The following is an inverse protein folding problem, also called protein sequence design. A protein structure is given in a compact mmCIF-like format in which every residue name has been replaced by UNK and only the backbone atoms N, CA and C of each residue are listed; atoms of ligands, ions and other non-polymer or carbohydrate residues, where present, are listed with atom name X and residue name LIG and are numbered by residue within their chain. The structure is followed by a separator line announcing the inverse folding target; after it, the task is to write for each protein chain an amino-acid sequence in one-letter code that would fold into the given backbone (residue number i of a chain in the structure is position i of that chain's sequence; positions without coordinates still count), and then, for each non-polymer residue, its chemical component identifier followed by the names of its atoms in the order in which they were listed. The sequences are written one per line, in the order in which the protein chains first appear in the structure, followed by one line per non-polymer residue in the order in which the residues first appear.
data_IF_897746901789
#
_entry.id   IF_897746901789
#
_cell.length_a   1.000
_cell.length_b   1.000
_cell.length_c   1.000
_cell.angle_alpha   90.00
_cell.angle_beta   90.00
_cell.angle_gamma   90.00
#
_symmetry.space_group_name_H-M   'P 1'
#
loop_
_entity.id
_entity.type
_entity.pdbx_description
1 polymer ?
#
# COMPACT_ATOMS: atom_id res chain seq x y z
N UNK A 1 39.70 -11.22 -17.95
CA UNK A 1 38.62 -10.51 -17.12
C UNK A 1 37.05 -10.55 -17.51
N UNK A 2 37.04 -10.58 -19.03
CA UNK A 2 35.23 -10.90 -19.59
C UNK A 2 35.05 -12.46 -18.96
N UNK A 3 35.89 -13.20 -19.17
CA UNK A 3 35.80 -15.03 -18.78
C UNK A 3 35.32 -15.27 -16.97
N UNK A 4 35.84 -14.19 -16.43
CA UNK A 4 35.58 -14.13 -14.92
C UNK A 4 34.03 -13.60 -14.86
N UNK A 5 34.01 -11.99 -15.59
CA UNK A 5 32.42 -11.44 -15.62
C UNK A 5 31.69 -12.58 -15.87
N UNK A 6 31.99 -13.33 -17.17
CA UNK A 6 30.79 -14.40 -17.40
C UNK A 6 30.45 -15.36 -16.31
N UNK A 7 31.82 -15.62 -15.67
CA UNK A 7 31.38 -17.18 -14.49
C UNK A 7 30.76 -16.24 -13.27
N UNK A 8 31.13 -15.19 -12.92
CA UNK A 8 30.47 -14.20 -12.02
C UNK A 8 28.92 -14.12 -12.26
N UNK A 9 28.56 -13.69 -13.19
CA UNK A 9 26.94 -13.74 -13.52
C UNK A 9 26.64 -14.87 -13.13
N UNK A 10 26.75 -15.80 -14.36
CA UNK A 10 26.36 -17.28 -14.11
C UNK A 10 25.87 -17.87 -12.78
N UNK A 11 27.40 -17.43 -12.01
CA UNK A 11 27.05 -17.56 -10.66
C UNK A 11 26.09 -16.91 -9.89
N UNK A 12 25.86 -16.09 -10.11
CA UNK A 12 24.93 -15.22 -9.45
C UNK A 12 23.74 -15.55 -10.25
N UNK A 13 23.23 -15.74 -11.29
CA UNK A 13 22.14 -15.93 -11.79
C UNK A 13 22.13 -17.61 -11.08
N UNK A 14 22.88 -18.26 -11.08
CA UNK A 14 22.12 -19.36 -10.51
C UNK A 14 21.78 -19.35 -8.73
N UNK A 15 22.65 -18.82 -8.50
CA UNK A 15 21.96 -18.55 -6.71
C UNK A 15 21.07 -17.57 -7.05
N UNK A 16 20.06 -16.87 -7.50
CA UNK A 16 19.20 -16.24 -7.82
C UNK A 16 17.82 -17.28 -8.00
N UNK A 17 17.85 -18.03 -8.62
CA UNK A 17 17.19 -19.42 -9.36
C UNK A 17 17.15 -20.09 -7.87
N UNK A 18 18.17 -20.69 -7.47
CA UNK A 18 17.57 -21.53 -6.00
C UNK A 18 16.98 -20.30 -4.98
N UNK A 19 16.89 -19.19 -4.68
CA UNK A 19 16.50 -18.15 -3.84
C UNK A 19 14.62 -18.17 -4.47
N UNK A 20 14.78 -18.10 -5.67
CA UNK A 20 13.35 -18.11 -6.30
C UNK A 20 12.86 -19.26 -6.12
N UNK A 21 13.21 -20.68 -6.64
CA UNK A 21 12.24 -21.50 -5.99
C UNK A 21 11.92 -21.84 -4.47
N UNK A 22 13.32 -21.51 -3.29
CA UNK A 22 13.18 -21.69 -2.23
C UNK A 22 11.78 -20.79 -1.60
N UNK A 23 11.70 -19.48 -2.12
CA UNK A 23 10.33 -18.48 -2.00
C UNK A 23 9.42 -19.17 -2.46
N UNK A 24 9.43 -19.76 -3.61
CA UNK A 24 7.91 -20.55 -4.51
C UNK A 24 7.51 -21.59 -3.64
N UNK A 25 8.85 -22.34 -3.37
CA UNK A 25 8.22 -23.01 -1.68
C UNK A 25 7.77 -22.82 -0.80
N UNK A 26 8.50 -21.38 0.04
CA UNK A 26 7.43 -20.88 1.01
C UNK A 26 6.22 -20.12 0.97
N UNK A 27 5.71 -19.66 -0.43
CA UNK A 27 4.79 -19.33 -0.73
C UNK A 27 3.55 -20.74 -0.89
N UNK A 28 4.24 -21.45 -1.49
CA UNK A 28 2.89 -22.82 -1.35
C UNK A 28 2.74 -23.31 -0.42
N UNK A 29 3.99 -23.39 0.83
CA UNK A 29 3.29 -23.70 2.14
C UNK A 29 1.98 -22.42 2.65
N UNK A 30 2.47 -21.43 2.80
CA UNK A 30 1.39 -20.40 3.15
C UNK A 30 0.13 -20.22 2.26
N UNK A 31 0.17 -20.87 1.32
CA UNK A 31 -1.06 -21.31 0.17
C UNK A 31 -1.89 -22.44 1.17
N UNK A 32 -0.87 -23.35 0.92
CA UNK A 32 -1.68 -24.71 1.89
C UNK A 32 -2.05 -24.65 3.20
N UNK A 33 -1.76 -23.15 3.77
CA UNK A 33 -2.32 -23.04 5.03
C UNK A 33 -3.12 -22.14 5.28
N UNK A 34 -3.50 -21.62 3.93
CA UNK A 34 -4.85 -20.95 4.13
C UNK A 34 -4.55 -19.45 4.09
N UNK A 35 -3.21 -18.79 3.54
CA UNK A 35 -2.91 -17.56 3.39
C UNK A 35 -3.14 -17.08 2.17
N UNK A 36 -4.10 -15.87 2.55
CA UNK A 36 -4.86 -14.95 0.99
C UNK A 36 -3.85 -14.70 0.08
N UNK A 37 -3.84 -15.41 -0.97
CA UNK A 37 -3.25 -15.11 -1.95
C UNK A 37 -3.80 -14.14 -3.36
N UNK A 38 -2.63 -12.84 -3.87
CA UNK A 38 -2.92 -12.45 -4.36
C UNK A 38 -3.59 -12.86 -5.81
N UNK A 39 -4.78 -12.54 -5.94
CA UNK A 39 -4.89 -12.69 -7.83
C UNK A 39 -4.11 -12.06 -8.83
N UNK A 40 -4.50 -13.17 -9.94
CA UNK A 40 -3.42 -13.19 -11.37
C UNK A 40 -3.57 -11.75 -11.62
N UNK A 41 -4.17 -10.93 -11.64
CA UNK A 41 -4.15 -9.59 -12.49
C UNK A 41 -3.38 -8.70 -11.38
N UNK A 42 -3.46 -8.32 -10.60
CA UNK A 42 -3.09 -7.64 -9.27
C UNK A 42 -1.54 -8.41 -9.38
N UNK A 43 -1.19 -9.48 -8.90
CA UNK A 43 0.29 -10.12 -8.68
C UNK A 43 1.20 -9.86 -9.80
N UNK A 44 0.55 -10.18 -11.01
CA UNK A 44 1.20 -9.53 -12.57
C UNK A 44 1.64 -7.89 -12.56
N UNK A 45 0.88 -6.77 -12.38
CA UNK A 45 1.11 -5.40 -12.26
C UNK A 45 2.11 -5.31 -11.19
N UNK A 46 1.93 -5.58 -9.91
CA UNK A 46 2.75 -5.44 -8.85
C UNK A 46 4.21 -6.07 -9.00
N UNK A 47 4.01 -7.00 -9.26
CA UNK A 47 5.12 -8.11 -9.45
C UNK A 47 6.08 -6.72 -10.79
N UNK A 48 5.87 -6.31 -11.95
CA UNK A 48 6.23 -5.34 -12.90
C UNK A 48 6.60 -4.77 -12.32
N UNK A 49 5.63 -3.77 -11.67
CA UNK A 49 6.67 -2.55 -11.14
C UNK A 49 7.87 -2.66 -9.73
N UNK A 50 7.50 -4.02 -8.83
CA UNK A 50 8.70 -4.28 -8.16
C UNK A 50 9.65 -4.35 -8.46
N UNK A 51 9.45 -5.51 -10.16
CA UNK A 51 11.09 -5.32 -11.14
C UNK A 51 11.64 -4.05 -11.64
N UNK A 52 10.69 -3.10 -11.86
CA UNK A 52 11.17 -1.16 -12.47
C UNK A 52 11.36 -0.83 -11.36
N UNK A 53 11.18 -1.31 -10.05
CA UNK A 53 11.86 -0.81 -9.05
C UNK A 53 10.84 0.57 -8.02
N UNK A 54 9.61 0.61 -8.47
CA UNK A 54 8.76 1.52 -8.16
C UNK A 54 8.92 1.52 -6.31
N UNK A 55 8.88 -0.18 -5.53
CA UNK A 55 9.26 0.36 -4.33
C UNK A 55 10.77 0.23 -3.72
N UNK A 56 11.64 0.12 -4.49
CA UNK A 56 12.83 0.85 -4.33
C UNK A 56 12.46 1.95 -4.38
N UNK A 57 12.41 3.02 -5.08
CA UNK A 57 12.14 4.60 -5.33
C UNK A 57 11.38 4.79 -4.51
N UNK A 58 10.48 4.32 -2.96
CA UNK A 58 9.94 5.06 -2.49
C UNK A 58 8.26 4.71 -2.80
N UNK A 59 8.20 3.91 -3.40
CA UNK A 59 6.80 3.88 -4.08
C UNK A 59 6.21 2.69 -2.94
N UNK A 60 4.77 2.92 -2.14
CA UNK A 60 4.26 2.02 -0.62
C UNK A 60 2.71 2.00 -1.72
N UNK A 61 3.15 0.68 -1.58
CA UNK A 61 1.32 -0.14 -1.91
C UNK A 61 0.58 0.28 -0.62
N UNK A 62 -0.58 1.24 -1.03
CA UNK A 62 -1.96 1.03 0.11
C UNK A 62 -3.08 0.42 -0.10
N UNK A 63 -4.30 1.04 0.49
CA UNK A 63 -5.10 0.66 0.50
C UNK A 63 -5.40 -0.83 0.82
N UNK A 64 -6.33 -1.77 -0.11
CA UNK A 64 -6.84 -3.09 0.27
C UNK A 64 -5.69 -4.29 -0.43
N UNK A 65 -4.64 -3.62 -0.67
CA UNK A 65 -3.99 -4.68 -1.19
C UNK A 65 -2.62 -4.51 -0.01
N UNK A 66 -2.28 -3.47 0.56
CA UNK A 66 -1.92 -3.53 1.27
C UNK A 66 -1.93 -4.31 2.89
N UNK A 67 -3.82 -3.66 3.38
CA UNK A 67 -4.60 -4.63 4.12
C UNK A 67 -4.24 -6.22 4.11
N UNK A 68 -4.23 -6.45 3.23
CA UNK A 68 -4.01 -8.31 2.52
C UNK A 68 -2.45 -8.62 3.19
N UNK A 69 -1.57 -7.71 2.85
CA UNK A 69 -0.27 -8.00 3.41
C UNK A 69 0.05 -7.93 4.78
N UNK A 70 -0.58 -7.71 5.76
CA UNK A 70 -0.75 -7.57 7.23
C UNK A 70 -1.33 -9.04 8.02
N UNK A 71 -2.09 -10.29 7.08
CA UNK A 71 -1.86 -11.25 7.35
C UNK A 71 -0.81 -12.32 7.84
N UNK A 72 0.20 -12.26 6.64
CA UNK A 72 1.39 -12.47 6.96
C UNK A 72 2.24 -11.54 8.01
N UNK A 73 2.45 -10.50 8.11
CA UNK A 73 3.21 -9.39 8.79
C UNK A 73 2.60 -9.74 10.44
N UNK A 74 1.50 -9.81 10.58
CA UNK A 74 1.03 -10.02 12.06
C UNK A 74 0.67 -11.37 12.39
N UNK A 75 1.03 -12.37 11.38
CA UNK A 75 0.15 -13.64 11.54
C UNK A 75 -1.20 -13.79 12.10
N UNK A 76 -2.08 -12.80 11.55
CA UNK A 76 -3.56 -13.45 11.90
C UNK A 76 -4.06 -13.66 10.49
N UNK A 77 -5.48 -14.43 10.45
CA UNK A 77 -6.10 -14.72 9.71
C UNK A 77 -7.39 -13.18 9.19
N UNK A 78 -7.30 -12.92 7.88
CA UNK A 78 -8.23 -11.87 7.20
C UNK A 78 -9.47 -12.44 7.05
N UNK A 79 -10.53 -12.99 7.57
CA UNK A 79 -11.79 -12.89 6.68
C UNK A 79 -11.93 -12.47 4.96
N UNK A 80 -12.50 -13.20 4.13
CA UNK A 80 -12.73 -12.73 2.74
C UNK A 80 -13.56 -11.22 2.76
N UNK A 81 -14.37 -11.35 3.62
CA UNK A 81 -15.66 -10.22 4.07
C UNK A 81 -14.87 -8.92 4.32
N UNK A 82 -14.09 -9.01 4.95
CA UNK A 82 -13.52 -8.09 5.79
C UNK A 82 -11.88 -7.90 4.49
N UNK A 83 -11.20 -8.59 3.58
CA UNK A 83 -10.33 -9.00 2.79
C UNK A 83 -11.51 -8.12 1.61
N UNK A 84 -12.77 -7.84 1.24
CA UNK A 84 -13.24 -7.41 0.67
C UNK A 84 -12.35 -6.79 -0.82
N UNK A 85 -12.93 -7.61 -2.27
CA UNK A 85 -12.14 -7.79 -2.79
C UNK A 85 -12.51 -6.34 -3.95
N UNK A 86 -11.28 -5.44 -3.75
CA UNK A 86 -11.23 -5.00 -4.84
C UNK A 86 -10.01 -4.85 -5.57
N UNK A 87 -10.17 -4.87 -6.97
CA UNK A 87 -8.98 -5.18 -8.43
C UNK A 87 -7.89 -4.05 -8.07
N UNK A 88 -8.17 -2.52 -7.46
CA UNK A 88 -7.26 -1.75 -7.12
C UNK A 88 -6.41 -1.65 -7.01
N UNK A 89 -4.80 -1.26 -7.26
CA UNK A 89 -3.85 -1.00 -6.75
C UNK A 89 -3.61 -0.04 -6.55
N UNK A 90 -3.44 0.88 -5.34
CA UNK A 90 -2.84 2.14 -5.18
C UNK A 90 -1.29 1.68 -4.57
N UNK A 91 -0.53 3.08 -5.46
CA UNK A 91 0.60 3.40 -4.92
C UNK A 91 0.60 4.60 -4.76
N UNK A 92 1.26 4.71 -3.32
CA UNK A 92 1.86 6.23 -2.96
C UNK A 92 2.86 6.70 -2.80
N UNK A 93 3.55 7.71 -3.04
CA UNK A 93 5.14 8.26 -2.80
C UNK A 93 4.86 9.50 -2.38
N UNK A 94 6.63 10.14 -1.92
CA UNK A 94 6.19 11.40 -1.22
C UNK A 94 6.74 12.24 -2.52
N UNK A 95 6.54 13.12 -3.02
CA UNK A 95 6.79 13.79 -4.19
C UNK A 95 7.99 14.34 -4.01
N UNK A 96 8.39 15.15 -2.90
CA UNK A 96 10.07 15.53 -2.46
C UNK A 96 11.13 14.28 -2.61
N UNK A 97 10.36 13.43 -2.01
CA UNK A 97 11.55 12.28 -1.91
C UNK A 97 12.03 11.63 -3.60
N UNK A 98 10.32 12.02 -4.44
CA UNK A 98 10.64 11.62 -5.71
C UNK A 98 12.02 12.52 -6.69
N UNK A 99 11.20 13.57 -6.30
CA UNK A 99 12.58 14.51 -6.76
C UNK A 99 13.80 14.60 -6.58
N UNK A 100 14.21 14.21 -5.04
CA UNK A 100 15.48 14.35 -4.26
C UNK A 100 16.34 13.03 -5.03
N UNK A 101 15.92 12.16 -5.03
CA UNK A 101 16.36 10.32 -5.90
C UNK A 101 16.91 11.31 -7.07
N UNK A 102 17.91 10.55 -7.07
CA UNK A 102 18.85 10.34 -8.46
C UNK A 102 19.34 9.57 -9.04
N UNK A 103 17.85 9.08 -9.34
CA UNK A 103 17.59 7.44 -9.62
C UNK A 103 16.00 6.93 -10.58
N UNK A 104 15.90 6.61 -11.30
CA UNK A 104 14.40 6.86 -11.89
C UNK A 104 14.08 4.97 -11.61
N UNK A 105 13.15 4.60 -12.23
CA UNK A 105 12.47 3.37 -12.72
C UNK A 105 13.51 2.76 -13.60
N UNK A 106 13.74 1.48 -13.60
CA UNK A 106 15.03 0.57 -14.68
C UNK A 106 13.81 0.49 -16.20
N UNK A 107 13.00 0.77 -16.05
CA UNK A 107 11.79 0.81 -16.93
C UNK A 107 10.88 1.52 -17.39
N UNK A 108 10.38 2.13 -18.49
CA UNK A 108 9.16 3.51 -18.22
C UNK A 108 7.81 2.67 -17.72
N UNK A 109 7.44 3.18 -16.50
CA UNK A 109 5.87 2.22 -16.39
C UNK A 109 4.94 2.42 -17.35
N UNK A 110 5.22 3.55 -18.30
CA UNK A 110 3.82 3.39 -19.65
C UNK A 110 4.38 1.92 -20.30
N UNK A 111 5.08 2.01 -20.43
CA UNK A 111 5.94 0.72 -21.25
C UNK A 111 5.25 -0.65 -20.36
N UNK A 112 5.62 -0.78 -19.01
CA UNK A 112 5.29 -1.76 -18.49
C UNK A 112 3.77 -1.92 -18.17
N UNK A 113 3.32 -0.75 -18.19
CA UNK A 113 1.42 -1.17 -18.28
C UNK A 113 0.97 -1.29 -19.81
N UNK A 114 1.01 -0.69 -21.03
CA UNK A 114 1.10 -1.20 -22.12
C UNK A 114 1.36 -2.48 -22.06
N UNK A 115 2.80 -3.70 -21.66
CA UNK A 115 2.72 -4.56 -21.76
C UNK A 115 1.94 -5.51 -21.34
N UNK A 116 1.57 -4.97 -20.35
CA UNK A 116 0.00 -5.64 -19.38
C UNK A 116 -1.49 -5.25 -19.68
N UNK A 117 -1.72 -4.71 -20.83
CA UNK A 117 -2.73 -4.04 -21.79
C UNK A 117 -3.28 -2.69 -20.65
N UNK A 118 -2.73 -1.88 -19.96
CA UNK A 118 -2.97 -0.77 -19.23
C UNK A 118 -2.97 0.25 -20.13
N UNK A 119 -4.00 1.06 -20.13
CA UNK A 119 -4.59 2.25 -21.07
C UNK A 119 -4.64 3.12 -19.67
N UNK A 120 -3.98 4.01 -19.99
CA UNK A 120 -3.79 5.13 -19.15
C UNK A 120 -5.69 6.17 -19.04
N UNK A 121 -6.11 6.82 -18.18
CA UNK A 121 -7.49 7.29 -18.17
C UNK A 121 -6.63 8.47 -18.16
N UNK A 122 -8.02 9.15 -18.83
CA UNK A 122 -7.87 11.00 -18.69
C UNK A 122 -8.00 11.21 -17.48
N UNK A 123 -7.08 12.74 -17.30
CA UNK A 123 -7.71 13.08 -16.05
C UNK A 123 -7.81 14.29 -16.48
N UNK A 124 -8.35 15.43 -15.07
CA UNK A 124 -8.50 16.98 -15.18
C UNK A 124 -8.13 17.39 -16.02
N UNK A 125 -6.60 17.57 -15.84
CA UNK A 125 -5.46 18.42 -16.22
C UNK A 125 -4.84 18.00 -17.33
N UNK A 126 -5.50 17.12 -18.43
CA UNK A 126 -5.74 16.32 -19.80
C UNK A 126 -4.06 15.88 -20.14
N UNK A 127 -3.02 16.45 -19.50
CA UNK A 127 -1.83 16.46 -19.85
C UNK A 127 -1.06 14.86 -18.88
N UNK A 128 -1.53 15.16 -17.92
CA UNK A 128 -1.06 14.23 -16.32
C UNK A 128 -1.73 13.06 -15.68
N UNK A 129 -1.01 11.54 -16.43
CA UNK A 129 -1.79 10.40 -16.33
C UNK A 129 -1.13 9.97 -14.40
N UNK A 130 -2.19 9.75 -13.75
CA UNK A 130 -2.15 9.04 -12.43
C UNK A 130 -3.22 8.05 -12.55
N UNK A 131 -3.47 7.41 -13.09
CA UNK A 131 -4.31 6.04 -13.20
C UNK A 131 -4.47 5.57 -14.70
N UNK A 132 -4.29 4.69 -14.30
CA UNK A 132 -4.37 3.51 -15.46
C UNK A 132 -5.79 2.19 -15.43
N UNK A 133 -6.02 1.59 -16.42
CA UNK A 133 -7.05 0.72 -16.23
C UNK A 133 -6.39 -0.01 -17.01
N UNK A 134 -7.11 -1.75 -17.18
CA UNK A 134 -6.61 -2.96 -17.63
C UNK A 134 -7.77 -3.47 -18.65
N UNK A 135 -7.25 -3.21 -19.82
CA UNK A 135 -8.37 -3.81 -20.75
C UNK A 135 -8.91 -4.50 -20.89
N UNK A 136 -10.18 -5.23 -20.84
CA UNK A 136 -11.07 -6.53 -20.46
C UNK A 136 -11.30 -6.62 -18.67
N UNK A 137 -10.57 -6.09 -17.91
CA UNK A 137 -10.53 -6.54 -16.65
C UNK A 137 -10.72 -5.02 -16.21
N UNK A 138 -11.20 -5.07 -14.28
CA UNK A 138 -11.96 -4.01 -13.62
C UNK A 138 -10.41 -3.14 -12.84
N UNK A 139 -9.14 -4.13 -12.80
CA UNK A 139 -7.92 -3.86 -12.25
C UNK A 139 -7.48 -2.35 -12.43
N UNK A 140 -7.60 -1.28 -11.43
CA UNK A 140 -7.35 -0.25 -12.20
C UNK A 140 -5.51 0.06 -10.77
N UNK A 141 -5.00 1.17 -11.59
CA UNK A 141 -3.87 1.33 -10.82
C UNK A 141 -3.60 2.92 -11.12
N UNK A 142 -3.15 2.90 -9.57
CA UNK A 142 -3.53 4.66 -9.60
C UNK A 142 -2.00 5.44 -8.56
N UNK A 143 -2.02 6.40 -9.14
CA UNK A 143 -0.67 6.87 -8.23
C UNK A 143 -0.70 7.83 -7.53
N UNK A 144 -0.57 8.35 -6.43
CA UNK A 144 -1.09 9.02 -5.02
C UNK A 144 0.25 9.38 -4.42
N UNK A 145 0.19 11.09 -3.89
CA UNK A 145 1.39 11.71 -3.02
C UNK A 145 0.33 12.53 -2.07
N UNK A 146 1.33 12.50 -0.92
CA UNK A 146 0.65 13.50 -0.23
C UNK A 146 0.41 15.41 -0.60
N UNK A 147 -0.68 15.70 -0.13
CA UNK A 147 -1.01 17.08 -0.66
C UNK A 147 -0.68 17.49 1.02
N UNK A 148 0.30 18.68 0.76
CA UNK A 148 0.60 19.65 2.10
C UNK A 148 0.03 20.85 2.05
N UNK A 149 -0.64 21.55 0.63
CA UNK A 149 -1.51 22.53 0.93
C UNK A 149 -3.16 22.47 0.90
N UNK A 150 -4.03 23.54 0.81
CA UNK A 150 -5.00 23.68 0.86
C UNK A 150 -5.65 22.59 -0.29
N UNK A 151 -5.07 22.63 -1.56
CA UNK A 151 -5.20 21.38 -2.46
C UNK A 151 -4.89 20.35 -3.24
N UNK A 152 -5.72 19.40 -3.43
CA UNK A 152 -5.44 18.01 -3.48
C UNK A 152 -5.46 18.27 -5.08
N UNK A 153 -3.88 18.65 -6.07
CA UNK A 153 -3.40 18.71 -6.77
C UNK A 153 -2.95 17.56 -7.75
N UNK A 154 -3.06 17.42 -9.36
CA UNK A 154 -1.74 16.18 -9.39
C UNK A 154 -0.44 17.24 -9.70
N UNK A 155 0.43 16.08 -8.79
CA UNK A 155 2.10 16.11 -9.07
C UNK A 155 2.47 15.32 -9.89
N UNK A 156 3.84 15.42 -10.32
CA UNK A 156 4.66 14.70 -10.99
C UNK A 156 5.91 13.95 -9.79
N UNK A 157 6.15 12.69 -10.07
CA UNK A 157 6.91 11.81 -9.07
C UNK A 157 7.93 11.38 -10.28
N UNK A 158 9.07 11.92 -10.64
CA UNK A 158 10.03 11.81 -11.60
C UNK A 158 10.52 10.85 -11.54
N UNK A 159 10.86 10.50 -10.21
CA UNK A 159 11.76 8.95 -10.12
C UNK A 159 10.68 7.55 -10.67
N UNK A 160 9.91 7.37 -10.23
CA UNK A 160 8.58 6.58 -11.53
C UNK A 160 8.31 7.23 -12.41
N UNK A 161 8.44 8.14 -13.17
CA UNK A 161 7.85 8.46 -14.21
C UNK A 161 6.63 8.53 -14.61
N UNK A 162 5.91 8.78 -13.33
CA UNK A 162 4.76 9.28 -13.66
C UNK A 162 3.61 10.27 -13.06
N UNK A 163 2.27 11.20 -13.41
CA UNK A 163 2.21 12.06 -12.33
C UNK A 163 1.25 11.13 -11.04
N UNK A 164 0.66 11.80 -10.20
CA UNK A 164 0.06 11.45 -8.77
C UNK A 164 -1.13 12.33 -8.14
N UNK A 165 -2.01 11.74 -7.76
CA UNK A 165 -2.95 12.49 -7.29
C UNK A 165 -2.34 13.07 -5.84
N UNK A 166 -2.57 14.40 -5.61
CA UNK A 166 -2.36 15.17 -4.14
C UNK A 166 -3.49 13.98 -3.26
N UNK A 167 -3.80 13.85 -2.14
CA UNK A 167 -4.52 13.74 -1.40
C UNK A 167 -4.04 14.40 0.27
N UNK A 168 -4.93 14.57 0.87
CA UNK A 168 -4.69 14.79 2.39
C UNK A 168 -4.70 13.68 3.46
N UNK A 169 -3.93 13.80 4.40
CA UNK A 169 -3.82 12.91 5.12
C UNK A 169 -2.71 11.44 4.93
N UNK A 170 -2.35 11.43 3.74
CA UNK A 170 -1.63 10.60 3.30
C UNK A 170 -0.43 10.53 3.69
N UNK A 171 0.43 11.53 3.90
CA UNK A 171 1.84 11.92 4.77
C UNK A 171 1.92 10.67 6.01
N UNK A 172 1.11 11.12 6.70
CA UNK A 172 1.10 10.25 7.96
C UNK A 172 1.18 8.66 7.51
N UNK A 173 0.28 8.67 6.64
CA UNK A 173 0.02 6.70 6.31
C UNK A 173 1.44 5.88 5.94
N UNK A 174 2.24 7.04 5.04
CA UNK A 174 3.33 6.54 4.45
C UNK A 174 4.92 6.78 4.57
N UNK A 175 4.54 7.51 6.18
CA UNK A 175 5.68 7.94 6.51
C UNK A 175 6.87 7.46 6.62
N UNK A 176 6.78 6.05 7.43
CA UNK A 176 7.27 5.23 7.70
C UNK A 176 7.08 3.45 7.15
N UNK A 177 7.46 3.11 6.12
CA UNK A 177 6.32 1.95 5.51
C UNK A 177 7.65 0.68 5.83
N UNK A 178 6.99 -0.26 5.39
CA UNK A 178 7.57 -1.71 6.00
C UNK A 178 7.74 -2.54 5.02
N UNK A 179 8.43 -3.45 4.94
CA UNK A 179 9.06 -4.20 3.38
C UNK A 179 8.04 -5.66 4.00
N UNK A 180 7.13 -6.19 3.35
CA UNK A 180 6.30 -7.34 3.06
C UNK A 180 6.39 -8.21 1.70
N UNK A 181 6.00 -9.44 2.08
CA UNK A 181 6.04 -10.05 0.61
C UNK A 181 4.58 -10.30 0.59
N UNK A 182 3.70 -9.76 -0.79
CA UNK A 182 2.80 -9.97 -1.51
C UNK A 182 2.94 -11.45 -2.04
N UNK A 183 1.76 -12.28 -1.74
CA UNK A 183 1.83 -13.64 -1.90
C UNK A 183 1.30 -13.80 -3.14
N UNK A 184 2.56 -14.13 -4.34
CA UNK A 184 2.05 -14.07 -5.51
C UNK A 184 3.56 -15.02 -6.21
N UNK A 185 2.96 -15.95 -6.90
CA UNK A 185 3.94 -17.04 -7.79
C UNK A 185 5.60 -17.56 -6.51
N UNK A 186 6.16 -16.74 -6.53
CA UNK A 186 7.18 -16.66 -5.90
C UNK A 186 7.56 -15.72 -4.40
N UNK A 187 6.83 -14.93 -4.59
CA UNK A 187 6.34 -13.68 -3.55
C UNK A 187 7.19 -12.36 -4.31
N UNK A 188 6.49 -11.66 -4.12
CA UNK A 188 6.67 -10.35 -4.11
C UNK A 188 7.22 -9.21 -3.29
N UNK A 189 8.51 -9.05 -3.30
CA UNK A 189 8.72 -7.98 -2.11
C UNK A 189 7.94 -6.26 -2.41
N UNK A 190 7.22 -5.77 -1.69
CA UNK A 190 6.61 -4.58 -1.18
C UNK A 190 6.86 -3.89 -0.36
N UNK A 191 6.77 -2.55 -0.50
CA UNK A 191 6.69 -1.61 0.88
C UNK A 191 5.29 -1.37 0.89
N UNK A 192 4.85 -1.43 2.31
CA UNK A 192 3.38 -1.08 2.81
C UNK A 192 3.61 -0.04 4.10
N UNK A 193 2.59 0.55 4.45
CA UNK A 193 2.60 1.23 5.58
C UNK A 193 2.68 0.60 6.64
N UNK A 194 3.13 0.84 8.05
CA UNK A 194 2.94 0.14 9.49
C UNK A 194 1.76 0.03 9.63
N UNK A 195 1.23 -1.30 9.84
CA UNK A 195 -0.21 -1.71 9.82
C UNK A 195 -0.94 -0.33 11.65
N UNK A 196 -0.14 0.45 12.36
CA UNK A 196 -0.52 0.61 13.52
C UNK A 196 -0.63 1.67 12.36
N UNK A 197 0.19 2.79 11.91
CA UNK A 197 -0.62 4.06 10.55
C UNK A 197 -1.56 3.54 10.09
N UNK A 198 -1.41 2.50 9.33
CA UNK A 198 -2.73 2.04 8.52
C UNK A 198 -3.90 2.10 9.46
N UNK A 199 -3.94 1.69 10.44
CA UNK A 199 -5.42 1.07 11.52
C UNK A 199 -5.66 2.79 12.17
N UNK A 200 -5.02 3.73 12.32
CA UNK A 200 -5.21 4.85 12.68
C UNK A 200 -5.88 5.53 11.71
N UNK A 201 -5.44 5.85 10.34
CA UNK A 201 -5.69 6.74 8.94
C UNK A 201 -6.73 6.18 8.33
N UNK A 202 -7.18 4.75 8.46
CA UNK A 202 -8.31 4.28 8.36
C UNK A 202 -9.82 4.66 9.09
N UNK A 203 -9.65 5.01 10.07
CA UNK A 203 -10.54 5.95 11.34
C UNK A 203 -10.66 7.31 10.24
N UNK A 204 -9.83 7.81 10.29
CA UNK A 204 -9.80 8.96 9.45
C UNK A 204 -10.11 9.18 8.10
N UNK A 205 -10.32 8.46 7.07
CA UNK A 205 -10.52 8.22 6.13
C UNK A 205 -11.98 7.80 6.13
N UNK A 206 -12.45 6.86 7.01
CA UNK A 206 -13.78 6.17 7.23
C UNK A 206 -14.88 7.89 7.52
N UNK A 207 -14.11 8.60 8.00
CA UNK A 207 -14.97 10.30 8.80
C UNK A 207 -15.32 10.50 7.46
N UNK A 208 -13.91 11.01 6.58
CA UNK A 208 -14.32 11.79 4.64
C UNK A 208 -15.03 11.57 4.38
N UNK A 209 -15.15 9.49 4.25
CA UNK A 209 -16.06 8.80 2.98
C UNK A 209 -17.55 8.93 4.32
N UNK A 210 -18.17 9.25 4.72
CA UNK A 210 -19.26 9.58 5.76
C UNK A 210 -20.35 9.76 4.98
N UNK A 211 -20.41 10.80 4.98
CA UNK A 211 -21.33 11.50 3.89
C UNK A 211 -21.44 11.78 2.48
N UNK A 212 -20.77 10.94 1.86
CA UNK A 212 -20.17 10.53 0.63
C UNK A 212 -21.02 9.48 -0.42
N UNK A 213 -20.85 9.40 -1.58
CA UNK A 213 -20.99 7.99 -2.27
C UNK A 213 -20.47 7.18 -1.82
N UNK A 214 -19.48 7.27 -1.10
CA UNK A 214 -18.79 5.75 -0.57
C UNK A 214 -18.77 5.82 0.77
N UNK A 215 -20.09 5.11 0.94
CA UNK A 215 -20.63 5.00 2.81
C UNK A 215 -20.32 3.71 2.52
N UNK A 216 -20.05 2.52 1.38
CA UNK A 216 -19.83 1.33 2.07
C UNK A 216 -18.17 1.17 2.03
N UNK A 217 -17.43 1.85 1.45
CA UNK A 217 -16.08 2.15 1.46
C UNK A 217 -15.94 2.63 2.93
N UNK A 218 -16.21 3.52 3.34
CA UNK A 218 -16.35 4.10 5.00
C UNK A 218 -16.73 2.52 5.98
N UNK A 219 -17.57 1.60 5.48
CA UNK A 219 -17.89 1.29 6.64
C UNK A 219 -16.45 0.20 6.19
N UNK A 220 -16.28 -0.49 5.11
CA UNK A 220 -14.98 -1.49 4.94
C UNK A 220 -13.89 -1.01 5.96
N UNK A 221 -13.48 0.93 5.89
CA UNK A 221 -12.08 1.46 6.27
C UNK A 221 -12.47 0.92 8.00
N UNK A 222 -13.77 1.40 8.62
CA UNK A 222 -13.84 0.87 9.66
C UNK A 222 -14.06 -0.43 10.16
N UNK A 223 -13.78 -1.61 9.74
CA UNK A 223 -13.98 -3.25 9.53
C UNK A 223 -12.87 -3.28 10.12
N UNK A 224 -12.14 -2.70 8.45
CA UNK A 224 -10.09 -3.19 8.66
C UNK A 224 -9.35 -2.16 9.71
N UNK A 225 -9.67 -1.21 10.52
CA UNK A 225 -9.23 -0.50 11.58
C UNK A 225 -9.23 -1.18 12.85
N UNK A 226 -10.86 -1.71 12.98
CA UNK A 226 -11.35 -2.36 13.99
C UNK A 226 -10.71 -3.86 14.21
N UNK A 227 -10.47 -4.35 13.27
CA UNK A 227 -9.15 -5.99 13.30
C UNK A 227 -7.68 -5.75 13.61
N UNK A 228 -7.32 -4.73 13.13
CA UNK A 228 -6.05 -4.25 13.33
C UNK A 228 -6.02 -3.37 14.46
N UNK A 229 -6.38 -2.63 14.87
CA UNK A 229 -6.17 -2.42 16.36
C UNK A 229 -6.50 -3.21 17.59
N UNK A 230 -7.63 -4.14 17.46
CA UNK A 230 -7.81 -4.95 18.21
C UNK A 230 -6.50 -5.81 18.43
N UNK A 231 -6.12 -6.67 17.41
CA UNK A 231 -4.64 -7.19 17.49
C UNK A 231 -3.74 -6.61 17.70
N UNK A 232 -3.03 -5.21 17.22
CA UNK A 232 -2.03 -4.76 17.65
C UNK A 232 -2.46 -3.98 19.18
N UNK A 233 -3.44 -3.43 19.80
CA UNK A 233 -3.32 -3.26 20.91
C UNK A 233 -2.98 -4.58 21.99
N UNK A 234 -3.01 -6.20 21.52
CA UNK A 234 -2.58 -7.17 22.24
C UNK A 234 -1.10 -7.03 22.14
N UNK A 235 -0.59 -7.03 20.66
CA UNK A 235 0.37 -7.45 19.96
C UNK A 235 2.22 -6.57 20.34
N UNK A 236 1.05 -5.11 19.87
CA UNK A 236 1.95 -3.84 19.50
C UNK A 236 1.59 -2.71 19.93
N UNK A 237 1.27 -2.89 21.61
CA UNK A 237 0.22 -1.71 22.05
C UNK A 237 0.99 -0.38 22.13
N UNK A 238 2.17 -0.16 22.30
CA UNK A 238 2.95 0.56 22.74
C UNK A 238 3.56 1.64 20.48
N UNK A 239 3.55 0.42 19.64
CA UNK A 239 3.46 1.77 18.72
C UNK A 239 2.60 1.91 18.32
N UNK A 240 1.03 1.34 18.81
CA UNK A 240 -0.69 1.58 18.60
C UNK A 240 -0.64 3.32 19.02
N UNK A 241 0.15 3.38 20.32
CA UNK A 241 0.07 4.15 21.17
C UNK A 241 0.61 5.76 20.29
N UNK A 242 1.69 5.14 19.78
CA UNK A 242 2.61 6.32 19.44
C UNK A 242 1.79 6.63 17.95
N UNK A 243 1.68 6.07 17.08
CA UNK A 243 0.75 6.19 15.67
C UNK A 243 -0.26 6.86 16.36
N UNK A 244 -0.92 6.63 17.38
CA UNK A 244 -2.46 7.61 17.68
C UNK A 244 -2.09 9.35 17.96
N UNK A 245 -0.76 8.80 18.96
CA UNK A 245 -0.16 10.16 19.39
C UNK A 245 0.24 10.97 18.02
N UNK A 246 0.79 10.48 17.33
CA UNK A 246 1.15 11.49 15.93
C UNK A 246 -0.10 11.99 15.44
N UNK A 247 -1.04 10.75 15.28
CA UNK A 247 -2.43 11.19 14.73
C UNK A 247 -2.89 12.54 15.06
N UNK A 248 -3.05 12.33 16.40
CA UNK A 248 -3.55 13.58 17.17
C UNK A 248 -2.66 14.60 17.14
N UNK A 249 -1.63 14.93 17.04
CA UNK A 249 -0.39 15.72 17.47
C UNK A 249 -0.75 16.66 16.20
N UNK A 250 -0.79 15.78 15.08
CA UNK A 250 -1.71 16.53 13.59
C UNK A 250 -2.11 17.69 13.41
N UNK A 251 -3.01 18.10 14.16
CA UNK A 251 -3.42 19.05 14.41
C UNK A 251 -4.87 18.67 14.18
N UNK A 252 -6.18 19.94 14.90
CA UNK A 252 -7.41 20.11 15.23
C UNK A 252 -8.16 19.24 14.40
N UNK A 253 -8.17 18.98 12.96
CA UNK A 253 -8.99 18.45 11.70
C UNK A 253 -8.68 16.92 11.70
N UNK A 254 -7.12 16.25 12.13
CA UNK A 254 -6.89 15.16 12.92
C UNK A 254 -8.04 14.36 13.86
N UNK A 255 -7.78 15.33 14.84
CA UNK A 255 -8.79 14.63 16.56
C UNK A 255 -9.96 14.82 15.67
N UNK A 256 -10.48 16.38 15.42
CA UNK A 256 -12.29 16.25 14.81
C UNK A 256 -12.56 15.05 14.20
N UNK A 257 -12.01 14.12 13.07
CA UNK A 257 -12.36 13.17 12.17
C UNK A 257 -11.94 12.00 13.04
N UNK A 258 -10.78 11.34 13.91
CA UNK A 258 -10.53 9.99 14.83
C UNK A 258 -11.79 10.05 15.81
N UNK A 259 -12.23 11.75 16.78
CA UNK A 259 -13.00 10.90 17.19
C UNK A 259 -14.59 11.53 17.01
N UNK A 260 -14.83 11.82 15.59
CA UNK A 260 -15.97 11.22 15.16
C UNK A 260 -16.13 10.33 14.83
N UNK A 261 -15.32 9.26 13.98
CA UNK A 261 -15.21 8.35 13.93
C UNK A 261 -15.34 6.90 14.81
N UNK A 262 -14.69 7.57 15.98
CA UNK A 262 -14.53 6.70 17.61
C UNK A 262 -15.78 6.69 18.45
N UNK A 263 -16.71 8.32 18.20
CA UNK A 263 -18.19 8.15 18.60
C UNK A 263 -19.00 6.95 18.33
N UNK A 264 -18.95 6.48 16.93
CA UNK A 264 -19.56 5.44 16.28
C UNK A 264 -19.19 3.94 16.24
N UNK A 265 -17.64 3.79 17.32
CA UNK A 265 -16.93 2.39 17.54
C UNK A 265 -16.84 2.67 18.69
N UNK A 266 -17.67 2.54 19.61
CA UNK A 266 -17.33 2.65 21.31
C UNK A 266 -16.42 1.82 21.42
N UNK A 267 -16.38 0.40 21.85
CA UNK A 267 -15.28 -0.25 21.55
C UNK A 267 -13.81 -0.10 21.36
N UNK A 268 -13.89 0.05 20.28
CA UNK A 268 -12.41 0.69 19.61
C UNK A 268 -11.99 1.83 20.75
N UNK A 269 -13.04 2.51 20.74
CA UNK A 269 -12.58 4.05 21.63
C UNK A 269 -12.17 3.63 22.96
N UNK A 270 -12.83 2.86 23.58
CA UNK A 270 -12.32 1.95 24.91
C UNK A 270 -10.93 1.46 24.48
N UNK A 271 -10.31 0.13 24.18
CA UNK A 271 -9.27 -0.09 23.98
C UNK A 271 -8.64 1.23 23.63
N UNK A 272 -8.67 1.99 22.75
CA UNK A 272 -7.93 3.43 22.36
C UNK A 272 -7.28 3.96 23.71
N UNK A 273 -8.63 3.80 24.35
CA UNK A 273 -8.29 5.41 25.49
C UNK A 273 -7.64 4.16 27.19
N UNK A 274 -7.35 2.91 27.01
CA UNK A 274 -7.05 1.90 27.62
C UNK A 274 -5.63 2.21 27.61
N UNK A 275 -5.00 2.27 26.35
CA UNK A 275 -3.50 2.32 25.86
C UNK A 275 -3.09 4.13 26.21
N UNK A 276 -3.58 4.64 26.73
CA UNK A 276 -2.99 6.18 27.27
C UNK A 276 -2.93 6.22 29.06
N UNK A 277 -3.44 5.51 29.56
CA UNK A 277 -2.74 4.81 31.03
C UNK A 277 -4.27 5.35 31.71
#
# INVERSE_FOLDING_TARGET
ELRARITEAETLRAAARLREREQARLVRILRAEGCLMTDRGTGQVVSAMARAGVFRLGGTLIGTQAFRCYEGELGLRIGLDQAAMTDDVDIASFERLSIALQDQVTEPLTEVFQGLSFEPLPSVDGARVWRWRQSGQQTLVEFLTPAFGAQEAIRDLPALGVSAQALHYLNYLIAQPIQVPLLYRSGVLVQVPRPERFAIHKLIVADRRRDGPDTLKARKDRAQAELLIRVLAQDRPEDLREALEVARASGPAWRNRLQATLARMPQIAAILRDLDG
#
